data_IF_757829244926
#
_entry.id   IF_757829244926
#
_cell.length_a   1.000
_cell.length_b   1.000
_cell.length_c   1.000
_cell.angle_alpha   90.00
_cell.angle_beta   90.00
_cell.angle_gamma   90.00
#
_symmetry.space_group_name_H-M   'P 1'
#
loop_
_entity.id
_entity.type
_entity.pdbx_description
1 polymer ?
#
# COMPACT_ATOMS: atom_id res chain seq x y z
N UNK A 1 -18.81 0.44 5.89
CA UNK A 1 -17.39 -0.13 5.93
C UNK A 1 -15.97 0.92 5.58
N UNK A 2 -15.76 1.52 7.00
CA UNK A 2 -14.61 2.09 6.32
C UNK A 2 -13.49 2.02 7.48
N UNK A 3 -12.58 1.35 6.51
CA UNK A 3 -11.27 1.29 6.78
C UNK A 3 -10.34 2.25 5.89
N UNK A 4 -10.06 3.69 6.44
CA UNK A 4 -8.91 4.09 5.83
C UNK A 4 -8.13 3.57 5.08
N UNK A 5 -7.41 2.52 6.08
CA UNK A 5 -6.53 1.99 5.68
C UNK A 5 -6.55 1.02 4.04
N UNK A 6 -7.87 1.24 3.33
CA UNK A 6 -8.18 0.64 2.27
C UNK A 6 -7.80 2.11 0.86
N UNK A 7 -7.85 3.10 1.61
CA UNK A 7 -7.84 4.15 0.45
C UNK A 7 -7.10 4.35 -0.52
N UNK A 8 -6.03 3.67 -0.60
CA UNK A 8 -4.59 3.59 -0.84
C UNK A 8 -4.96 2.37 -2.25
N UNK A 9 -5.29 1.51 -1.70
CA UNK A 9 -5.72 0.24 -2.81
C UNK A 9 -7.30 0.43 -3.62
N UNK A 10 -8.08 1.08 -3.15
CA UNK A 10 -9.01 1.78 -3.82
C UNK A 10 -8.48 2.77 -5.21
N UNK A 11 -7.64 3.69 -4.97
CA UNK A 11 -6.79 4.41 -5.88
C UNK A 11 -6.66 3.79 -6.64
N UNK A 12 -5.23 2.45 -6.57
CA UNK A 12 -4.69 1.87 -7.07
C UNK A 12 -5.62 1.11 -8.14
N UNK A 13 -7.01 0.70 -7.81
CA UNK A 13 -7.67 -0.25 -8.79
C UNK A 13 -8.50 0.81 -9.45
N UNK A 14 -8.65 2.45 -8.90
CA UNK A 14 -9.43 3.04 -10.30
C UNK A 14 -8.43 3.62 -11.33
N UNK A 15 -7.03 3.79 -10.82
CA UNK A 15 -6.18 4.23 -11.70
C UNK A 15 -5.47 3.24 -12.96
N UNK A 16 -5.66 2.01 -12.03
CA UNK A 16 -5.09 1.03 -12.92
C UNK A 16 -6.45 0.52 -14.25
N UNK A 17 -7.84 0.99 -13.56
CA UNK A 17 -9.05 0.66 -14.58
C UNK A 17 -8.74 1.65 -15.74
N UNK A 18 -8.25 2.88 -15.21
CA UNK A 18 -8.43 4.59 -16.30
C UNK A 18 -7.49 4.18 -16.92
N UNK A 19 -5.78 3.53 -16.75
CA UNK A 19 -4.88 3.64 -17.55
C UNK A 19 -4.87 2.34 -18.32
N UNK A 20 -5.88 1.28 -18.64
CA UNK A 20 -6.09 0.43 -18.64
C UNK A 20 -4.70 -0.60 -18.74
N UNK A 21 -4.16 -0.48 -17.47
CA UNK A 21 -2.69 -1.21 -16.65
C UNK A 21 -3.13 -2.33 -15.56
N UNK A 22 -3.18 -3.40 -15.97
CA UNK A 22 -3.74 -4.48 -14.93
C UNK A 22 -2.31 -4.40 -13.87
N UNK A 23 -2.60 -4.31 -12.31
CA UNK A 23 -1.97 -4.67 -10.91
C UNK A 23 -1.07 -6.05 -10.78
N UNK A 24 0.19 -5.35 -10.54
CA UNK A 24 0.80 -6.64 -10.13
C UNK A 24 0.19 -7.56 -9.24
N UNK A 25 -0.10 -8.91 -9.40
CA UNK A 25 -0.81 -9.67 -8.75
C UNK A 25 -0.26 -10.15 -7.21
N UNK A 26 0.94 -9.91 -7.25
CA UNK A 26 1.83 -10.73 -6.27
C UNK A 26 1.88 -8.92 -5.11
N UNK A 27 1.43 -7.71 -5.91
CA UNK A 27 1.48 -6.74 -4.75
C UNK A 27 0.02 -6.62 -3.88
N UNK A 28 0.47 -6.08 -3.17
CA UNK A 28 -0.85 -5.46 -1.71
C UNK A 28 -0.40 -4.06 -1.59
N UNK A 29 -1.27 -3.10 -1.23
CA UNK A 29 -1.24 -1.78 -1.04
C UNK A 29 -2.26 -1.60 -0.04
N UNK A 30 -1.75 -0.42 0.95
CA UNK A 30 -3.02 0.17 2.17
C UNK A 30 -2.24 1.07 2.82
N UNK A 31 -3.11 2.15 2.97
CA UNK A 31 -2.53 3.08 3.14
C UNK A 31 -4.15 4.76 3.44
N UNK A 32 -4.16 5.46 4.22
CA UNK A 32 -4.79 6.36 4.30
C UNK A 32 -4.78 7.30 3.47
N UNK A 33 -5.76 7.84 2.53
CA UNK A 33 -5.39 9.20 1.44
C UNK A 33 -6.28 10.47 1.96
N UNK A 34 -5.40 11.36 2.43
CA UNK A 34 -5.28 12.71 2.86
C UNK A 34 -6.20 13.37 1.34
N UNK A 35 -6.64 14.44 1.83
CA UNK A 35 -7.70 15.36 0.95
C UNK A 35 -6.53 16.38 -0.48
N UNK A 36 -4.94 16.02 0.68
CA UNK A 36 -4.29 17.22 -0.72
C UNK A 36 -3.06 15.88 -1.39
N UNK A 37 -3.58 14.65 -1.28
CA UNK A 37 -2.86 13.54 -1.84
C UNK A 37 -1.97 12.60 -0.91
N UNK A 38 -1.69 13.21 0.21
CA UNK A 38 -0.88 12.51 1.17
C UNK A 38 -1.11 11.59 1.51
N UNK A 39 0.03 10.58 1.90
CA UNK A 39 -0.41 8.84 2.04
C UNK A 39 -0.24 8.85 3.74
N UNK A 40 -1.35 8.28 4.26
CA UNK A 40 -1.33 9.04 5.90
C UNK A 40 -1.01 8.01 6.68
N UNK A 41 -0.35 7.31 7.61
CA UNK A 41 0.10 6.15 8.79
C UNK A 41 -1.25 5.81 8.92
N UNK A 42 -1.52 4.56 9.03
CA UNK A 42 -2.08 3.28 9.92
C UNK A 42 -2.33 2.74 10.71
N UNK A 43 -2.99 2.15 11.67
CA UNK A 43 -2.72 1.01 12.79
C UNK A 43 -2.31 -0.36 11.93
N UNK A 44 -1.55 -1.25 12.78
CA UNK A 44 -1.47 -2.32 12.69
C UNK A 44 -0.92 -2.72 11.55
N UNK A 45 0.23 -2.27 11.18
CA UNK A 45 1.32 -2.16 9.34
C UNK A 45 2.09 -3.33 9.82
N UNK A 46 2.57 -3.94 11.34
CA UNK A 46 3.16 -5.06 10.92
C UNK A 46 2.06 -6.54 10.86
N UNK A 47 0.96 -6.02 11.48
CA UNK A 47 0.29 -7.33 11.34
C UNK A 47 -0.52 -7.44 9.70
N UNK A 48 -0.61 -6.45 9.00
CA UNK A 48 -1.14 -6.07 7.48
C UNK A 48 0.33 -6.97 6.84
N UNK A 49 1.45 -6.78 7.30
CA UNK A 49 2.19 -6.90 6.11
C UNK A 49 2.80 -8.43 6.43
N UNK A 50 2.64 -8.93 7.75
CA UNK A 50 2.71 -10.53 8.11
C UNK A 50 1.42 -11.32 7.16
N UNK A 51 0.06 -10.74 7.25
CA UNK A 51 -0.75 -11.11 6.61
C UNK A 51 -0.68 -10.86 5.20
N UNK A 52 0.14 -10.12 4.66
CA UNK A 52 0.30 -10.56 3.32
C UNK A 52 1.20 -11.54 2.96
N UNK A 53 2.31 -11.88 3.50
CA UNK A 53 3.43 -12.79 3.66
C UNK A 53 2.51 -14.19 3.38
N UNK A 54 1.74 -14.30 4.16
CA UNK A 54 0.71 -15.64 4.82
C UNK A 54 0.08 -15.61 3.05
N UNK A 55 -0.56 -14.88 2.97
CA UNK A 55 -1.24 -15.10 1.90
C UNK A 55 -0.64 -14.94 0.27
N UNK A 56 1.46 -14.73 0.47
CA UNK A 56 1.38 -15.35 -0.85
C UNK A 56 2.22 -13.99 -1.51
N UNK A 57 1.57 -12.83 -1.19
CA UNK A 57 2.64 -11.13 -1.47
C UNK A 57 3.73 -10.87 -1.52
N UNK A 58 4.32 -10.94 -2.21
CA UNK A 58 5.34 -10.31 -2.52
C UNK A 58 6.11 -9.17 -2.25
N UNK A 59 5.00 -7.98 -2.38
CA UNK A 59 5.33 -6.80 -2.66
C UNK A 59 4.31 -5.65 -1.74
N UNK A 60 4.77 -4.92 -0.80
CA UNK A 60 3.95 -4.02 0.22
C UNK A 60 4.03 -3.11 -0.34
N UNK A 61 3.28 -1.99 -0.87
CA UNK A 61 3.44 -0.43 -1.02
C UNK A 61 2.29 -0.01 0.14
N UNK A 62 3.06 0.54 1.04
CA UNK A 62 2.59 1.11 2.33
C UNK A 62 2.98 2.62 2.73
N UNK A 63 2.15 3.50 3.53
CA UNK A 63 2.93 5.27 3.92
C UNK A 63 4.16 4.65 4.56
N UNK A 64 4.73 5.72 3.85
CA UNK A 64 6.16 5.72 4.56
C UNK A 64 6.47 5.78 6.06
N UNK A 65 5.41 6.73 6.97
CA UNK A 65 5.59 6.80 8.19
C UNK A 65 5.43 5.39 8.73
N UNK A 66 4.80 4.68 8.00
CA UNK A 66 4.29 3.27 8.65
C UNK A 66 5.94 1.89 8.50
N UNK A 67 6.34 2.35 7.17
CA UNK A 67 7.43 1.59 6.66
C UNK A 67 8.75 1.77 7.55
N UNK A 68 8.57 3.16 7.73
CA UNK A 68 9.68 3.63 8.75
C UNK A 68 10.14 2.90 10.26
N UNK A 69 9.15 2.62 11.04
CA UNK A 69 8.51 2.18 12.25
C UNK A 69 8.85 0.88 11.81
N UNK A 70 8.64 -0.05 10.56
CA UNK A 70 8.50 -1.20 10.61
C UNK A 70 9.42 -2.33 10.74
N UNK A 71 10.24 -3.25 11.18
CA UNK A 71 11.05 -4.10 11.40
C UNK A 71 11.16 -4.90 9.87
N UNK A 72 12.20 -5.32 9.40
CA UNK A 72 12.07 -5.96 7.94
C UNK A 72 11.17 -7.54 8.48
N UNK A 73 10.70 -8.03 7.46
CA UNK A 73 10.14 -9.28 7.72
C UNK A 73 10.45 -9.70 5.67
N UNK A 74 10.64 -11.37 6.48
CA UNK A 74 11.40 -11.78 5.09
C UNK A 74 9.89 -12.25 4.22
N UNK A 75 10.51 -12.26 2.99
CA UNK A 75 9.75 -12.55 2.25
C UNK A 75 8.66 -11.63 1.21
N UNK A 76 8.80 -10.21 2.04
CA UNK A 76 7.82 -9.25 1.21
C UNK A 76 8.75 -7.86 0.83
N UNK A 77 8.98 -7.41 0.14
CA UNK A 77 9.34 -6.13 -0.42
C UNK A 77 8.83 -5.36 0.14
N UNK A 78 9.24 -4.41 1.05
CA UNK A 78 7.65 -2.99 1.62
C UNK A 78 8.79 -2.06 0.85
N UNK A 79 7.81 -1.28 0.38
CA UNK A 79 7.78 0.01 -0.06
C UNK A 79 7.29 1.16 0.02
N UNK A 80 7.81 2.58 1.22
CA UNK A 80 6.98 3.39 2.01
C UNK A 80 6.54 4.20 1.11
N UNK A 81 5.59 4.94 0.42
CA UNK A 81 5.24 5.99 -0.24
C UNK A 81 4.78 7.25 0.75
N UNK A 82 5.07 8.47 0.55
CA UNK A 82 4.87 10.05 1.02
C UNK A 82 3.02 10.28 0.60
N UNK A 83 3.00 10.49 -1.18
CA UNK A 83 1.20 11.03 -1.59
C UNK A 83 1.37 9.90 -2.55
N UNK A 84 0.51 10.26 -3.53
CA UNK A 84 -0.23 9.46 -4.44
C UNK A 84 0.36 9.13 -5.56
N UNK A 85 1.49 10.77 -6.00
CA UNK A 85 2.20 10.64 -7.04
C UNK A 85 3.07 9.57 -6.74
N UNK A 86 3.76 9.37 -5.81
CA UNK A 86 4.59 8.46 -5.42
C UNK A 86 4.78 6.96 -5.42
N UNK A 87 3.04 6.86 -4.94
CA UNK A 87 2.47 5.29 -5.22
C UNK A 87 2.16 5.12 -6.25
N UNK A 88 2.01 5.76 -6.95
CA UNK A 88 1.72 6.12 -8.70
C UNK A 88 1.88 4.89 -9.40
N UNK A 89 3.54 5.52 -9.27
CA UNK A 89 4.56 4.85 -10.38
C UNK A 89 5.02 3.49 -9.68
N UNK A 90 4.01 2.90 -9.22
CA UNK A 90 4.25 1.73 -9.29
C UNK A 90 2.85 0.77 -10.41
N UNK A 91 2.31 1.49 -10.35
CA UNK A 91 1.46 1.17 -11.55
C UNK A 91 1.46 1.04 -12.97
#
# INVERSE_FOLDING_TARGET
LDDPAADLGIVFALVSSFRNRPLDESMVVFGEVGLSGEVRGVSAAEQRVREAVKMGFRTCIMPKTNAEHLKSIEGIKVVGVSNISQALEYI
#
